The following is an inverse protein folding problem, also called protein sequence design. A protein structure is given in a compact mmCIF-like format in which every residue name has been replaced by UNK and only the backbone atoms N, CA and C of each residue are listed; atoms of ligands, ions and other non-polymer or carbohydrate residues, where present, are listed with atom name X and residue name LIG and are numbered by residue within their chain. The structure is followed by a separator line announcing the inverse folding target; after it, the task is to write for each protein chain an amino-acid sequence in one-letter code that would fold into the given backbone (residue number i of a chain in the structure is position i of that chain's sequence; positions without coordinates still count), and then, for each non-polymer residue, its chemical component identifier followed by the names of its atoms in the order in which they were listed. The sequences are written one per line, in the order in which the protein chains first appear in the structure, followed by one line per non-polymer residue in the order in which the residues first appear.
data_IF_921810985190
#
_entry.id   IF_921810985190
#
_cell.length_a   1.000
_cell.length_b   1.000
_cell.length_c   1.000
_cell.angle_alpha   90.00
_cell.angle_beta   90.00
_cell.angle_gamma   90.00
#
_symmetry.space_group_name_H-M   'P 1'
#
loop_
_entity.id
_entity.type
_entity.pdbx_description
1 polymer ?
#
# COMPACT_ATOMS: atom_id res chain seq x y z
N UNK A 1 -8.52 -32.23 -7.67
CA UNK A 1 -7.50 -32.92 -6.96
C UNK A 1 -7.53 -32.98 -5.34
N UNK A 2 -7.76 -34.46 -4.87
CA UNK A 2 -7.47 -34.09 -3.01
C UNK A 2 -6.13 -34.15 -2.70
N UNK A 3 -5.77 -33.01 -2.86
CA UNK A 3 -4.07 -33.32 -2.27
C UNK A 3 -4.09 -33.24 -0.55
N UNK A 4 -3.25 -33.86 0.07
CA UNK A 4 -3.22 -34.40 1.39
C UNK A 4 -2.62 -33.46 2.30
N UNK A 5 -3.18 -33.14 3.52
CA UNK A 5 -2.57 -32.25 3.94
C UNK A 5 -0.74 -32.17 4.62
N UNK A 6 -0.03 -33.04 3.85
CA UNK A 6 1.16 -33.12 4.09
C UNK A 6 1.91 -32.19 2.97
N UNK A 7 0.98 -32.21 1.72
CA UNK A 7 1.49 -31.66 0.58
C UNK A 7 1.32 -29.93 0.71
N UNK A 8 0.22 -30.06 1.50
CA UNK A 8 -0.75 -28.78 1.34
C UNK A 8 0.51 -28.00 2.68
N UNK A 9 1.14 -28.77 3.21
CA UNK A 9 2.09 -27.93 4.36
C UNK A 9 3.45 -27.44 3.43
N UNK A 10 3.73 -29.05 2.87
CA UNK A 10 4.90 -28.62 2.10
C UNK A 10 4.90 -27.56 1.03
N UNK A 11 4.27 -27.27 0.41
CA UNK A 11 3.70 -26.18 -0.11
C UNK A 11 3.54 -24.64 0.60
N UNK A 12 3.17 -24.46 1.39
CA UNK A 12 2.68 -23.91 2.35
C UNK A 12 4.77 -23.42 2.85
N UNK A 13 5.38 -24.56 3.17
CA UNK A 13 6.53 -24.39 3.49
C UNK A 13 7.68 -23.81 2.93
N UNK A 14 7.55 -24.44 0.84
CA UNK A 14 8.07 -23.51 0.10
C UNK A 14 8.30 -22.46 -0.50
N UNK A 15 7.08 -21.55 0.17
CA UNK A 15 7.02 -20.38 -0.46
C UNK A 15 7.86 -19.10 0.86
N UNK A 16 8.37 -18.80 0.09
CA UNK A 16 9.65 -17.61 1.02
C UNK A 16 8.43 -16.02 1.21
N UNK A 17 9.44 -15.29 2.34
CA UNK A 17 8.46 -14.52 2.91
C UNK A 17 8.00 -13.14 1.99
N UNK A 18 7.05 -13.16 2.20
CA UNK A 18 5.95 -11.86 1.34
C UNK A 18 5.55 -12.49 -0.30
N UNK A 19 5.93 -13.57 -0.59
CA UNK A 19 5.43 -14.51 -1.73
C UNK A 19 3.74 -14.46 -1.59
N UNK A 20 2.80 -14.55 -2.72
CA UNK A 20 1.04 -14.86 -2.72
C UNK A 20 1.09 -16.05 -2.42
N UNK A 21 0.49 -16.36 -1.85
CA UNK A 21 -0.41 -18.23 -0.96
C UNK A 21 -0.82 -18.39 -1.95
N UNK A 22 -0.78 -19.52 -2.62
CA UNK A 22 -1.99 -19.78 -3.92
C UNK A 22 -2.93 -20.20 -3.31
N UNK A 23 -3.92 -19.92 -4.02
CA UNK A 23 -5.56 -20.00 -3.38
C UNK A 23 -5.72 -21.29 -3.28
N UNK A 24 -5.49 -22.44 -3.44
CA UNK A 24 -5.48 -24.30 -2.85
C UNK A 24 -4.72 -23.94 -1.73
N UNK A 25 -4.10 -23.45 -1.26
CA UNK A 25 -3.33 -23.78 0.18
C UNK A 25 -4.46 -22.49 1.17
N UNK A 26 -4.99 -21.82 0.43
CA UNK A 26 -5.45 -20.84 1.29
C UNK A 26 -7.11 -20.94 1.34
N UNK A 27 -7.39 -21.55 0.46
CA UNK A 27 -8.93 -22.47 0.44
C UNK A 27 -8.62 -23.74 1.79
N UNK A 28 -7.48 -24.50 1.46
CA UNK A 28 -7.57 -25.53 2.25
C UNK A 28 -7.41 -25.13 3.73
N UNK A 29 -7.13 -24.21 4.04
CA UNK A 29 -6.73 -23.18 5.51
C UNK A 29 -7.89 -22.80 5.86
N UNK A 30 -8.92 -22.52 5.14
CA UNK A 30 -10.19 -22.11 5.83
C UNK A 30 -10.92 -23.48 6.19
N UNK A 31 -11.21 -24.87 5.58
CA UNK A 31 -11.75 -26.04 6.00
C UNK A 31 -11.03 -26.67 6.87
N UNK A 32 -9.70 -26.81 7.31
CA UNK A 32 -9.00 -27.78 7.81
C UNK A 32 -8.14 -26.89 8.79
N UNK A 33 -8.90 -27.15 10.28
CA UNK A 33 -8.37 -26.47 11.12
C UNK A 33 -7.12 -26.78 11.67
N UNK A 34 -6.60 -28.33 11.49
CA UNK A 34 -4.96 -28.78 11.99
C UNK A 34 -3.89 -28.00 11.39
N UNK A 35 -4.17 -27.85 9.78
CA UNK A 35 -3.44 -27.04 9.31
C UNK A 35 -3.56 -25.44 9.61
N UNK A 36 -4.81 -24.90 9.68
CA UNK A 36 -4.75 -23.37 10.25
C UNK A 36 -3.87 -23.06 11.28
N UNK A 37 -3.72 -23.84 12.44
CA UNK A 37 -3.27 -23.90 13.77
C UNK A 37 -1.51 -23.97 13.42
N UNK A 38 -1.26 -24.84 12.93
CA UNK A 38 0.08 -25.07 12.28
C UNK A 38 0.77 -24.09 12.12
N UNK A 39 -0.38 -23.52 10.42
CA UNK A 39 0.95 -22.06 9.85
C UNK A 39 0.54 -20.86 11.10
N UNK A 40 -0.55 -20.89 11.82
CA UNK A 40 -0.11 -19.85 12.92
C UNK A 40 0.77 -19.95 13.91
N UNK A 41 0.86 -21.06 14.30
CA UNK A 41 2.13 -21.20 14.81
C UNK A 41 3.77 -21.04 14.61
N UNK A 42 3.67 -21.69 12.95
CA UNK A 42 4.79 -20.69 12.20
C UNK A 42 5.02 -19.43 12.34
N UNK A 43 4.17 -18.99 11.94
CA UNK A 43 4.28 -16.80 11.71
C UNK A 43 4.40 -16.42 13.04
N UNK A 44 3.75 -16.80 14.29
CA UNK A 44 3.86 -17.02 15.43
C UNK A 44 5.52 -16.61 15.46
N UNK A 45 6.07 -17.79 15.66
CA UNK A 45 7.56 -18.53 15.88
C UNK A 45 8.50 -17.30 15.36
N UNK A 46 7.98 -17.30 13.97
CA UNK A 46 8.45 -16.07 12.64
C UNK A 46 8.64 -14.86 13.15
N UNK A 47 7.71 -14.23 14.23
CA UNK A 47 7.64 -12.90 14.36
C UNK A 47 8.49 -12.59 15.40
N UNK A 48 8.47 -13.80 16.42
CA UNK A 48 8.97 -13.86 17.82
C UNK A 48 11.05 -13.93 16.92
N UNK A 49 11.20 -14.75 16.34
CA UNK A 49 12.64 -14.69 15.76
C UNK A 49 12.72 -13.36 14.67
N UNK A 50 12.34 -12.64 14.54
CA UNK A 50 12.54 -11.65 13.86
C UNK A 50 12.52 -9.96 14.42
N UNK A 51 12.00 -10.46 15.47
CA UNK A 51 11.82 -9.33 16.48
C UNK A 51 13.53 -8.48 17.01
N UNK A 52 14.25 -9.41 17.52
CA UNK A 52 15.60 -8.72 17.61
C UNK A 52 16.09 -8.13 16.60
N UNK A 53 15.96 -8.90 14.89
CA UNK A 53 16.48 -8.56 14.15
C UNK A 53 16.36 -6.52 13.56
N UNK A 54 14.54 -6.77 14.09
CA UNK A 54 13.88 -5.34 13.28
C UNK A 54 15.02 -3.95 14.89
N UNK A 55 15.25 -4.67 15.96
CA UNK A 55 15.61 -3.48 16.73
C UNK A 55 17.54 -3.60 16.35
N UNK A 56 17.61 -4.74 15.89
CA UNK A 56 19.53 -4.07 15.59
C UNK A 56 19.41 -3.55 14.04
N UNK A 57 18.90 -3.81 13.18
CA UNK A 57 18.20 -2.74 11.64
C UNK A 57 18.13 -1.48 12.00
N UNK A 58 17.38 -1.15 12.62
CA UNK A 58 17.06 0.39 13.46
C UNK A 58 18.95 0.96 14.28
N UNK A 59 19.82 0.27 14.94
CA UNK A 59 20.72 0.68 15.03
C UNK A 59 22.00 0.65 14.11
N UNK A 60 21.62 -0.52 13.61
CA UNK A 60 22.97 -0.26 12.34
C UNK A 60 23.08 1.05 11.11
N UNK A 61 21.41 0.96 11.07
CA UNK A 61 21.16 2.39 9.75
C UNK A 61 21.41 3.47 10.82
N UNK A 62 21.21 3.31 12.19
CA UNK A 62 22.17 4.86 12.67
C UNK A 62 23.29 4.80 12.89
N UNK A 63 24.22 3.90 12.23
CA UNK A 63 25.44 3.60 12.71
C UNK A 63 26.05 3.69 11.40
N UNK A 64 25.52 3.34 10.34
CA UNK A 64 25.92 3.71 8.84
C UNK A 64 25.86 4.90 8.32
N UNK A 65 24.46 5.94 8.74
CA UNK A 65 24.53 7.29 8.37
C UNK A 65 25.29 8.00 9.80
N UNK A 66 25.44 7.42 10.54
CA UNK A 66 27.14 8.29 10.96
C UNK A 66 28.52 7.92 10.62
N UNK A 67 28.57 6.21 9.77
CA UNK A 67 29.96 6.71 9.05
C UNK A 67 29.65 7.27 7.55
N UNK A 68 28.24 7.42 7.03
CA UNK A 68 28.69 8.21 5.79
C UNK A 68 28.38 9.48 6.06
N UNK A 69 27.85 10.23 7.04
CA UNK A 69 28.29 11.76 7.57
C UNK A 69 29.73 11.72 7.89
N UNK A 70 30.78 10.92 8.28
CA UNK A 70 31.98 10.77 8.19
C UNK A 70 32.88 10.93 7.23
N UNK A 71 32.39 10.33 6.36
CA UNK A 71 32.97 10.25 5.37
C UNK A 71 32.63 11.47 3.99
N UNK A 72 31.15 11.71 3.97
CA UNK A 72 31.24 13.41 3.38
C UNK A 72 30.24 13.83 4.14
N UNK A 73 30.57 14.96 4.64
CA UNK A 73 30.00 16.16 5.28
C UNK A 73 28.88 16.51 5.08
N UNK A 74 28.01 16.84 3.43
CA UNK A 74 27.14 17.11 3.09
C UNK A 74 26.09 16.15 2.72
N UNK A 75 26.49 15.08 3.30
CA UNK A 75 25.08 13.72 3.61
C UNK A 75 24.02 13.90 4.48
N UNK A 76 23.12 14.32 3.91
CA UNK A 76 22.16 14.54 4.64
C UNK A 76 21.28 13.81 5.17
N UNK A 77 21.36 12.59 4.59
CA UNK A 77 20.61 10.79 4.78
C UNK A 77 19.38 11.00 3.80
N UNK A 78 18.71 9.90 3.34
CA UNK A 78 17.52 10.04 3.00
C UNK A 78 16.99 10.37 4.28
N UNK A 79 16.28 11.29 3.95
CA UNK A 79 15.18 11.17 5.21
C UNK A 79 14.17 10.45 4.66
N UNK A 80 13.51 9.65 5.23
CA UNK A 80 12.66 8.45 4.99
C UNK A 80 11.15 9.11 4.64
N UNK A 81 10.75 9.85 3.25
CA UNK A 81 9.70 10.37 3.08
C UNK A 81 8.37 9.43 3.46
N UNK A 82 7.86 10.43 4.33
CA UNK A 82 6.66 9.33 4.96
C UNK A 82 5.31 9.32 4.01
N UNK A 83 5.51 7.71 4.19
CA UNK A 83 4.16 7.50 3.11
C UNK A 83 3.18 7.99 3.13
N UNK A 84 2.53 8.70 2.30
CA UNK A 84 1.47 9.85 2.12
C UNK A 84 0.22 8.91 2.25
N UNK A 85 -0.48 8.40 3.46
CA UNK A 85 -1.55 7.93 3.87
C UNK A 85 -2.83 7.94 2.95
N UNK A 86 -3.09 6.94 1.84
CA UNK A 86 -3.95 7.05 0.64
C UNK A 86 -5.42 7.18 0.98
N UNK A 87 -5.98 7.01 2.54
CA UNK A 87 -6.94 7.27 3.19
C UNK A 87 -6.98 8.66 3.59
N UNK A 88 -6.84 9.36 3.76
CA UNK A 88 -6.42 10.85 3.39
C UNK A 88 -6.95 11.93 2.01
N UNK A 89 -6.19 10.95 0.78
CA UNK A 89 -6.80 11.32 -0.36
C UNK A 89 -7.95 11.07 -0.71
N UNK A 90 -8.71 9.51 -0.04
CA UNK A 90 -10.15 9.23 -0.56
C UNK A 90 -11.28 10.10 0.27
N UNK A 91 -10.65 10.21 1.61
CA UNK A 91 -11.80 11.24 2.13
C UNK A 91 -11.53 12.81 1.44
N UNK A 92 -10.48 13.27 1.23
CA UNK A 92 -10.63 14.73 0.28
C UNK A 92 -11.33 14.26 -0.81
N UNK A 93 -11.12 14.04 -1.54
CA UNK A 93 -11.80 13.11 -2.63
C UNK A 93 -13.33 12.96 -2.34
N UNK A 94 -14.07 12.50 -1.81
CA UNK A 94 -15.25 12.68 -0.95
C UNK A 94 -15.99 13.47 -0.82
N UNK A 95 -14.87 14.25 0.18
CA UNK A 95 -15.26 15.62 0.38
C UNK A 95 -15.42 16.90 -0.60
N UNK A 96 -14.71 16.81 -1.56
CA UNK A 96 -14.74 17.52 -3.24
C UNK A 96 -15.92 17.19 -4.02
N UNK A 97 -16.63 15.95 -4.04
CA UNK A 97 -17.51 15.32 -4.94
C UNK A 97 -18.79 15.82 -3.84
N UNK A 98 -18.85 16.06 -2.38
CA UNK A 98 -19.95 16.61 -1.85
C UNK A 98 -20.15 18.30 -1.97
N UNK A 99 -18.95 18.96 -1.98
CA UNK A 99 -19.18 20.18 -1.93
C UNK A 99 -19.70 20.55 -3.35
N UNK A 100 -19.44 19.91 -4.25
CA UNK A 100 -20.02 19.82 -5.83
C UNK A 100 -21.38 19.60 -5.53
N UNK A 101 -21.86 18.54 -5.18
CA UNK A 101 -23.31 18.69 -4.93
C UNK A 101 -23.90 19.19 -4.25
N UNK A 102 -23.42 19.85 -3.20
CA UNK A 102 -23.53 20.91 -2.79
C UNK A 102 -24.60 22.32 -3.30
N UNK A 103 -23.29 22.62 -3.87
CA UNK A 103 -24.04 24.19 -5.08
C UNK A 103 -24.65 23.65 -6.01
N UNK A 104 -25.32 22.03 -6.39
CA UNK A 104 -26.73 22.18 -7.36
C UNK A 104 -27.56 21.95 -5.95
N UNK A 105 -27.70 22.11 -4.83
CA UNK A 105 -28.31 22.32 -3.90
C UNK A 105 -29.24 23.93 -3.55
N UNK A 106 -28.46 24.86 -4.07
CA UNK A 106 -28.34 25.94 -3.70
C UNK A 106 -29.09 26.93 -4.85
N UNK A 107 -30.58 26.77 -4.61
CA UNK A 107 -31.46 27.79 -5.49
C UNK A 107 -31.13 28.70 -5.98
N UNK A 108 -30.21 29.80 -5.24
CA UNK A 108 -29.39 30.95 -5.65
C UNK A 108 -28.46 30.68 -6.76
N UNK A 109 -27.58 29.72 -6.65
CA UNK A 109 -26.76 29.32 -7.33
C UNK A 109 -27.28 28.90 -8.40
N UNK A 110 -28.29 28.65 -9.23
CA UNK A 110 -29.00 27.77 -10.35
C UNK A 110 -29.91 29.19 -11.28
N UNK A 111 -29.76 30.37 -10.06
CA UNK A 111 -30.33 31.62 -11.15
C UNK A 111 -30.15 31.82 -12.38
N UNK A 112 -28.69 31.59 -12.42
CA UNK A 112 -27.87 31.98 -13.63
C UNK A 112 -27.14 31.10 -14.12
N UNK A 113 -27.30 30.47 -15.78
CA UNK A 113 -26.82 29.43 -16.73
C UNK A 113 -25.46 29.30 -16.76
N UNK A 114 -24.78 30.93 -16.80
CA UNK A 114 -23.91 31.32 -17.14
C UNK A 114 -22.79 30.66 -16.11
N UNK A 115 -23.29 31.09 -14.72
CA UNK A 115 -22.33 30.69 -13.47
C UNK A 115 -22.43 29.41 -13.29
N UNK A 116 -23.32 28.78 -13.01
CA UNK A 116 -23.58 27.59 -13.21
C UNK A 116 -22.32 26.64 -14.25
N UNK A 117 -22.52 27.23 -15.46
CA UNK A 117 -21.53 26.69 -16.52
C UNK A 117 -19.77 27.16 -15.86
N UNK A 118 -19.60 28.19 -15.91
CA UNK A 118 -18.31 28.38 -15.22
C UNK A 118 -17.83 28.07 -14.28
N UNK A 119 -18.58 27.58 -13.07
CA UNK A 119 -18.57 27.00 -11.83
C UNK A 119 -17.63 25.68 -11.95
N UNK A 120 -18.77 24.59 -13.26
CA UNK A 120 -18.57 23.68 -13.20
C UNK A 120 -17.34 23.32 -13.86
N UNK A 121 -16.52 24.12 -15.22
CA UNK A 121 -15.63 24.26 -15.50
C UNK A 121 -14.36 24.17 -14.79
N UNK A 122 -14.38 25.22 -13.42
CA UNK A 122 -13.59 25.37 -12.32
C UNK A 122 -13.32 24.16 -11.95
N UNK A 123 -14.36 23.56 -11.36
CA UNK A 123 -14.42 22.21 -10.65
C UNK A 123 -13.72 21.05 -11.38
N UNK A 124 -14.03 21.00 -12.73
CA UNK A 124 -13.01 20.41 -14.04
C UNK A 124 -11.84 20.84 -14.05
N UNK A 125 -11.20 21.66 -13.72
CA UNK A 125 -9.62 22.39 -13.56
C UNK A 125 -9.17 21.67 -11.95
N UNK A 126 -10.00 22.00 -10.92
CA UNK A 126 -9.78 21.50 -10.05
C UNK A 126 -9.51 20.21 -9.67
N UNK A 127 -10.85 18.84 -10.27
CA UNK A 127 -10.65 17.74 -10.08
C UNK A 127 -9.43 17.12 -11.04
N UNK A 128 -9.33 17.79 -12.25
CA UNK A 128 -7.49 17.64 -12.78
C UNK A 128 -6.67 17.74 -12.08
N UNK A 129 -6.69 18.79 -11.33
CA UNK A 129 -5.28 19.04 -10.81
C UNK A 129 -5.03 18.02 -9.63
N UNK A 130 -6.14 17.85 -9.11
CA UNK A 130 -6.34 16.67 -7.87
C UNK A 130 -6.09 15.16 -8.47
N UNK A 131 -6.33 15.07 -9.56
CA UNK A 131 -6.24 13.42 -9.82
C UNK A 131 -4.65 13.65 -10.17
N UNK A 132 -4.04 14.66 -10.83
CA UNK A 132 -2.68 14.66 -11.55
C UNK A 132 -1.64 14.27 -10.03
N UNK A 133 -1.50 15.46 -8.72
CA UNK A 133 -1.04 15.37 -7.32
C UNK A 133 -1.87 13.65 -6.74
N UNK A 134 -2.73 13.51 -6.99
CA UNK A 134 -3.23 12.40 -6.27
C UNK A 134 -1.92 11.07 -6.89
N UNK A 135 -2.18 11.17 -8.31
CA UNK A 135 -1.58 9.79 -9.07
C UNK A 135 0.25 10.58 -8.63
N UNK A 136 0.32 11.41 -8.91
CA UNK A 136 2.07 11.84 -8.92
C UNK A 136 2.19 11.56 -7.11
N UNK A 137 1.57 11.83 -6.45
CA UNK A 137 1.72 11.69 -4.82
C UNK A 137 1.85 10.41 -4.79
N UNK A 138 1.22 9.54 -5.49
CA UNK A 138 1.10 8.21 -5.03
C UNK A 138 1.98 7.06 -6.23
N UNK A 139 2.67 7.66 -7.06
CA UNK A 139 3.47 6.64 -8.32
C UNK A 139 4.53 5.55 -7.31
N UNK A 140 5.32 5.76 -6.62
CA UNK A 140 5.77 4.76 -5.80
C UNK A 140 4.86 3.49 -5.38
N UNK A 141 3.81 4.01 -4.89
CA UNK A 141 2.83 2.69 -4.91
C UNK A 141 2.58 1.58 -5.94
N UNK A 142 2.05 2.79 -6.45
CA UNK A 142 1.57 1.82 -8.35
C UNK A 142 2.79 1.03 -8.75
N UNK A 143 4.25 2.06 -8.88
CA UNK A 143 5.13 1.09 -9.56
C UNK A 143 5.91 -0.27 -8.47
N UNK A 144 5.80 0.00 -7.08
CA UNK A 144 6.19 -1.51 -6.75
C UNK A 144 5.16 -2.22 -6.69
N UNK A 145 3.67 -2.06 -6.82
CA UNK A 145 2.50 -2.81 -7.34
C UNK A 145 2.60 -3.37 -8.91
N UNK A 146 3.16 -2.81 -9.52
CA UNK A 146 3.26 -3.18 -11.13
C UNK A 146 4.31 -4.17 -11.24
N UNK A 147 5.45 -3.85 -10.26
CA UNK A 147 6.89 -4.55 -10.50
C UNK A 147 6.44 -6.22 -9.72
N UNK A 148 5.37 -6.04 -8.86
CA UNK A 148 4.81 -7.15 -8.22
C UNK A 148 3.84 -8.26 -9.10
N UNK A 149 3.30 -7.64 -10.01
CA UNK A 149 2.30 -8.56 -10.96
C UNK A 149 3.32 -8.52 -11.83
N UNK A 150 4.61 -8.79 -12.37
CA UNK A 150 5.53 -9.15 -13.10
C UNK A 150 5.52 -10.61 -12.79
N UNK A 151 5.03 -11.76 -13.88
CA UNK A 151 5.71 -13.07 -13.31
C UNK A 151 7.01 -13.25 -13.34
N UNK A 152 7.79 -13.63 -12.31
CA UNK A 152 9.59 -14.04 -12.45
C UNK A 152 9.48 -14.61 -14.06
N UNK A 153 9.96 -14.19 -15.15
CA UNK A 153 9.76 -15.26 -15.86
C UNK A 153 10.87 -16.23 -15.65
N UNK A 154 10.68 -17.96 -15.49
CA UNK A 154 11.41 -18.80 -14.84
C UNK A 154 12.98 -18.44 -15.97
N UNK A 155 13.54 -18.73 -15.41
CA UNK A 155 15.54 -18.47 -15.44
C UNK A 155 15.90 -19.78 -14.15
#
# INVERSE_FOLDING_TARGET
MNRTCEQIMDDFLALDKNERMPLHVTVHLLRCKKCRTAVRLCSCAEKSAARPLKTAESAAGAAVVALMKKIDPSYKGEEPVAPISLKRWVVSGIAMIVAMLMFRLTPAAMSSETLVVSFYLLFALVVTAYCAIFVGSNLDFFVKKIETFKPRAAA
#
